data_IF_744516154218
#
_entry.id   IF_744516154218
#
_cell.length_a   1.000
_cell.length_b   1.000
_cell.length_c   1.000
_cell.angle_alpha   90.00
_cell.angle_beta   90.00
_cell.angle_gamma   90.00
#
_symmetry.space_group_name_H-M   'P 1'
#
loop_
_entity.id
_entity.type
_entity.pdbx_description
1 polymer ?
#
# COMPACT_ATOMS: atom_id res chain seq x y z
N UNK A 1 28.29 6.87 4.74
CA UNK A 1 26.99 7.07 5.16
C UNK A 1 26.01 6.08 5.63
N UNK A 2 25.79 5.92 6.98
CA UNK A 2 24.54 4.90 7.11
C UNK A 2 23.19 6.15 6.84
N UNK A 3 23.05 6.08 6.24
CA UNK A 3 21.72 6.44 5.62
C UNK A 3 20.71 5.61 6.71
N UNK A 4 20.09 5.66 7.85
CA UNK A 4 19.21 5.05 8.26
C UNK A 4 18.08 6.17 7.92
N UNK A 5 17.58 6.29 6.72
CA UNK A 5 16.33 6.58 6.56
C UNK A 5 15.42 5.80 7.33
N UNK A 6 14.86 5.40 8.26
CA UNK A 6 13.81 5.31 8.56
C UNK A 6 12.30 5.58 7.97
N UNK A 7 11.88 4.75 6.56
CA UNK A 7 10.81 5.26 6.24
C UNK A 7 9.85 6.19 6.84
N UNK A 8 9.57 7.15 5.99
CA UNK A 8 8.69 8.60 6.72
C UNK A 8 7.34 8.05 6.53
N UNK A 9 6.44 8.90 7.17
CA UNK A 9 4.84 8.61 7.30
C UNK A 9 4.72 8.78 5.41
N UNK A 10 5.53 9.13 5.16
CA UNK A 10 4.99 9.70 3.86
C UNK A 10 5.84 8.50 2.24
N UNK A 11 6.76 8.55 2.91
CA UNK A 11 7.12 6.88 1.75
C UNK A 11 6.45 5.95 1.93
N UNK A 12 5.84 5.23 3.59
CA UNK A 12 4.64 4.79 3.57
C UNK A 12 3.57 4.48 2.61
N UNK A 13 2.81 6.31 2.38
CA UNK A 13 2.54 6.43 2.24
C UNK A 13 1.81 5.70 0.35
N UNK A 14 3.35 6.60 -0.35
CA UNK A 14 3.39 6.06 -1.69
C UNK A 14 3.70 4.83 -1.83
N UNK A 15 4.12 3.81 -0.99
CA UNK A 15 4.41 2.54 -1.27
C UNK A 15 3.17 1.81 -1.14
N UNK A 16 2.38 2.10 0.00
CA UNK A 16 0.92 1.44 -0.20
C UNK A 16 0.38 2.27 -1.47
N UNK A 17 0.24 3.07 -2.10
CA UNK A 17 0.17 3.32 -3.38
C UNK A 17 0.27 2.98 -4.43
N UNK A 18 2.02 2.69 -4.80
CA UNK A 18 2.20 1.79 -5.52
C UNK A 18 1.56 0.45 -5.11
N UNK A 19 1.55 -0.05 -4.23
CA UNK A 19 1.36 -1.83 -4.41
C UNK A 19 -0.09 -2.06 -4.93
N UNK A 20 -1.40 -1.00 -4.29
CA UNK A 20 -2.70 -0.84 -5.02
C UNK A 20 -2.34 -0.77 -6.44
N UNK A 21 -1.69 0.18 -7.44
CA UNK A 21 -1.21 0.66 -8.43
C UNK A 21 -0.66 -0.92 -9.31
N UNK A 22 0.33 -1.57 -8.66
CA UNK A 22 0.71 -2.87 -9.23
C UNK A 22 -0.14 -4.22 -8.94
N UNK A 23 -1.55 -3.98 -8.29
CA UNK A 23 -2.25 -4.74 -7.73
C UNK A 23 -1.83 -6.22 -7.06
N UNK A 24 -0.66 -5.49 -6.22
CA UNK A 24 0.02 -6.20 -5.24
C UNK A 24 -1.12 -6.77 -3.93
N UNK A 25 -1.12 -7.48 -2.85
CA UNK A 25 -1.94 -7.73 -1.93
C UNK A 25 -1.02 -7.16 -0.86
N UNK A 26 -1.82 -6.21 -0.09
CA UNK A 26 -1.91 -5.16 1.20
C UNK A 26 -0.38 -5.90 2.27
N UNK A 27 0.27 -5.33 2.11
CA UNK A 27 1.64 -5.92 2.83
C UNK A 27 1.85 -4.36 4.01
N UNK A 28 1.22 -4.11 5.12
CA UNK A 28 1.32 -3.11 6.02
C UNK A 28 2.27 -3.57 7.39
N UNK A 29 3.32 -2.44 7.35
CA UNK A 29 4.24 -2.55 8.66
C UNK A 29 3.49 -3.17 9.41
N UNK A 30 4.92 -3.27 10.52
CA UNK A 30 4.37 -3.70 11.68
C UNK A 30 3.84 -2.39 12.95
N UNK A 31 4.50 -1.19 12.86
CA UNK A 31 4.33 0.11 12.86
C UNK A 31 2.62 0.44 12.69
N UNK A 32 2.25 1.18 13.40
CA UNK A 32 0.79 0.93 13.36
C UNK A 32 0.52 2.73 12.58
N UNK A 33 1.64 3.79 12.82
CA UNK A 33 1.73 5.04 12.12
C UNK A 33 1.73 4.89 10.72
N UNK A 34 2.98 4.27 10.45
CA UNK A 34 3.61 3.51 9.02
C UNK A 34 2.37 2.46 8.33
N UNK A 35 1.31 2.08 9.18
CA UNK A 35 0.73 0.99 8.60
C UNK A 35 -0.96 1.59 8.07
N UNK A 36 -1.24 2.72 9.20
CA UNK A 36 -1.84 3.57 9.12
C UNK A 36 -1.72 4.41 7.53
N UNK A 37 -0.67 4.74 7.28
CA UNK A 37 -0.41 5.46 5.86
C UNK A 37 -0.06 4.86 5.02
N UNK A 38 0.31 3.34 4.88
CA UNK A 38 0.33 2.75 3.96
C UNK A 38 -1.04 2.03 3.41
N UNK A 39 -1.61 2.11 4.31
CA UNK A 39 -3.15 1.99 4.35
C UNK A 39 -4.10 3.12 3.27
N UNK A 40 -4.13 4.27 3.81
CA UNK A 40 -4.43 5.30 3.19
C UNK A 40 -3.73 5.20 1.74
N UNK A 41 -2.66 5.09 1.22
CA UNK A 41 -2.06 5.17 -0.17
C UNK A 41 -2.68 4.07 -0.58
N UNK A 42 -2.59 2.98 0.18
CA UNK A 42 -3.34 1.90 -0.59
C UNK A 42 -4.90 1.77 -1.08
N UNK A 43 -5.82 2.45 -0.14
CA UNK A 43 -6.79 2.69 -0.94
C UNK A 43 -7.06 3.65 -2.01
N UNK A 44 -6.20 4.98 -2.02
CA UNK A 44 -6.07 6.00 -2.95
C UNK A 44 -5.68 5.26 -4.56
N UNK A 45 -4.51 4.44 -4.42
CA UNK A 45 -3.90 3.48 -5.59
C UNK A 45 -5.04 2.63 -6.30
N UNK A 46 -5.83 1.81 -5.30
CA UNK A 46 -7.35 1.21 -5.44
C UNK A 46 -8.63 2.13 -5.98
N UNK A 47 -8.66 3.33 -5.62
CA UNK A 47 -9.90 4.19 -6.45
C UNK A 47 -9.42 4.64 -7.53
N UNK A 48 -8.20 4.98 -8.01
CA UNK A 48 -7.50 5.36 -9.63
C UNK A 48 -7.70 4.26 -10.30
N UNK A 49 -7.37 3.12 -10.17
CA UNK A 49 -7.72 1.86 -11.00
C UNK A 49 -9.23 1.81 -11.34
N UNK A 50 -10.09 1.77 -12.62
CA UNK A 50 -11.02 1.41 -13.10
C UNK A 50 -11.45 0.00 -12.25
N UNK A 51 -12.88 0.09 -12.13
CA UNK A 51 -13.62 -1.04 -11.64
C UNK A 51 -13.09 -2.31 -12.35
N UNK A 52 -13.06 -2.10 -13.59
CA UNK A 52 -12.99 -2.88 -14.39
C UNK A 52 -12.05 -4.07 -14.66
N UNK A 53 -10.58 -3.84 -13.61
CA UNK A 53 -9.73 -4.77 -13.53
C UNK A 53 -10.04 -5.11 -11.97
N UNK A 54 -10.75 -6.45 -12.34
CA UNK A 54 -11.33 -7.37 -10.74
C UNK A 54 -10.03 -7.99 -10.68
N UNK A 55 -9.11 -7.87 -9.28
CA UNK A 55 -8.16 -9.09 -8.77
C UNK A 55 -9.16 -10.18 -9.14
N UNK A 56 -9.31 -10.89 -9.53
CA UNK A 56 -9.13 -12.58 -9.40
C UNK A 56 -8.12 -12.83 -8.17
N UNK A 57 -9.11 -13.51 -7.57
CA UNK A 57 -8.71 -13.87 -5.75
C UNK A 57 -8.91 -13.58 -4.64
N UNK A 58 -10.25 -13.14 -4.60
CA UNK A 58 -10.50 -13.04 -3.17
C UNK A 58 -11.08 -14.48 -2.92
N UNK A 59 -10.21 -15.61 -2.84
CA UNK A 59 -10.53 -16.97 -1.87
C UNK A 59 -9.74 -17.18 -0.90
N UNK A 60 -9.84 -16.99 0.47
CA UNK A 60 -9.91 -17.73 1.58
C UNK A 60 -10.67 -18.71 2.27
N UNK A 61 -10.55 -19.55 2.18
CA UNK A 61 -11.69 -20.54 2.58
C UNK A 61 -12.88 -20.22 4.49
#
# INVERSE_FOLDING_TARGET
>A
MMNNTKATNEDWFNVGKSDAYAGKPKTPPEDAESASMYDLGYSEGEITRPPTETPETEEKE
#
